data_IF_277925706082
#
_entry.id   IF_277925706082
#
_cell.length_a   1.000
_cell.length_b   1.000
_cell.length_c   1.000
_cell.angle_alpha   90.00
_cell.angle_beta   90.00
_cell.angle_gamma   90.00
#
_symmetry.space_group_name_H-M   'P 1'
#
loop_
_entity.id
_entity.type
_entity.pdbx_description
1 polymer ?
#
# COMPACT_ATOMS: atom_id res chain seq x y z
N UNK A 1 -4.27 -1.03 -3.80
CA UNK A 1 -3.00 -0.43 -4.57
C UNK A 1 -2.95 0.73 -5.51
N UNK A 2 -2.59 1.56 -5.48
CA UNK A 2 -2.34 2.54 -6.93
C UNK A 2 -0.97 3.39 -6.80
N UNK A 3 -0.77 4.00 -8.47
CA UNK A 3 0.27 4.57 -8.16
C UNK A 3 -0.66 6.00 -8.22
N UNK A 4 -0.15 7.15 -7.30
CA UNK A 4 -0.14 8.40 -7.45
C UNK A 4 -0.27 8.86 -8.79
N UNK A 5 -1.23 10.23 -9.09
CA UNK A 5 -1.54 11.00 -10.27
C UNK A 5 -0.30 11.87 -10.46
N UNK A 6 -0.35 12.29 -9.26
CA UNK A 6 0.65 13.31 -8.74
C UNK A 6 2.06 12.80 -8.43
N UNK A 7 3.01 14.12 -8.55
CA UNK A 7 4.38 13.66 -7.94
C UNK A 7 4.82 14.54 -6.39
N UNK A 8 6.17 13.93 -6.19
CA UNK A 8 6.84 14.19 -5.39
C UNK A 8 8.54 14.31 -5.75
N UNK A 9 9.38 14.86 -4.64
CA UNK A 9 10.65 14.60 -4.62
C UNK A 9 10.99 13.53 -3.71
N UNK A 10 12.14 12.44 -3.80
CA UNK A 10 12.48 11.78 -2.70
C UNK A 10 13.88 12.30 -2.00
N UNK A 11 13.27 13.03 -1.68
CA UNK A 11 14.58 14.22 -1.03
C UNK A 11 14.49 13.93 0.97
N UNK A 12 13.15 13.49 1.72
CA UNK A 12 13.22 13.87 2.60
C UNK A 12 13.35 12.50 3.56
N UNK A 13 13.85 12.80 4.52
CA UNK A 13 14.19 11.01 5.21
C UNK A 13 13.00 10.60 5.74
N UNK A 14 12.24 11.03 6.31
CA UNK A 14 11.34 10.73 7.00
C UNK A 14 9.86 10.09 6.23
N UNK A 15 9.50 8.77 6.13
CA UNK A 15 8.45 7.90 5.93
C UNK A 15 7.35 8.46 5.89
N UNK A 16 6.87 8.82 6.95
CA UNK A 16 5.92 9.89 7.35
C UNK A 16 5.21 11.04 6.08
N UNK A 17 6.50 11.21 5.71
CA UNK A 17 6.10 12.67 4.51
C UNK A 17 5.72 11.95 3.07
N UNK A 18 6.23 10.69 3.23
CA UNK A 18 5.20 9.59 2.19
C UNK A 18 4.00 9.45 2.20
N UNK A 19 3.77 8.63 3.20
CA UNK A 19 2.69 8.44 3.33
C UNK A 19 1.47 9.24 3.72
N UNK A 20 1.75 10.73 4.04
CA UNK A 20 0.56 11.60 4.14
C UNK A 20 0.79 12.50 3.04
N UNK A 21 1.70 12.09 1.75
CA UNK A 21 1.58 12.13 0.54
C UNK A 21 0.33 11.63 0.27
N UNK A 22 0.48 9.82 -0.20
CA UNK A 22 -0.56 8.78 -0.35
C UNK A 22 -1.67 8.97 -0.33
N UNK A 23 -1.77 9.58 1.23
CA UNK A 23 -2.80 9.20 1.61
C UNK A 23 -3.69 10.81 1.78
N UNK A 24 -3.21 11.78 0.77
CA UNK A 24 -3.73 13.20 0.55
C UNK A 24 -4.22 12.74 -1.32
N UNK A 25 -3.82 11.90 -1.69
CA UNK A 25 -4.77 11.18 -2.63
C UNK A 25 -5.83 10.01 -2.46
N UNK A 26 -5.14 9.46 -1.72
CA UNK A 26 -6.50 8.51 -1.27
C UNK A 26 -7.95 9.04 -0.38
N UNK A 27 -7.60 10.43 0.11
CA UNK A 27 -9.02 11.29 0.91
C UNK A 27 -9.45 12.38 -0.20
N UNK A 28 -8.31 12.79 -1.01
CA UNK A 28 -9.15 13.41 -2.37
C UNK A 28 -10.09 12.31 -3.16
N UNK A 29 -10.31 11.10 -2.69
CA UNK A 29 -10.89 10.25 -3.90
C UNK A 29 -12.10 9.56 -2.90
N UNK A 30 -12.18 10.00 -1.70
CA UNK A 30 -12.74 9.62 -0.45
C UNK A 30 -12.67 7.94 -0.14
N UNK A 31 -11.23 7.51 -0.15
CA UNK A 31 -10.83 5.50 0.05
C UNK A 31 -10.78 5.22 1.13
N UNK A 32 -11.16 6.13 2.05
CA UNK A 32 -10.51 6.06 3.51
C UNK A 32 -9.26 5.91 4.12
N UNK A 33 -9.16 6.14 5.40
CA UNK A 33 -7.75 6.18 6.42
C UNK A 33 -6.75 4.92 5.95
N UNK A 34 -5.45 5.36 5.98
CA UNK A 34 -4.46 4.05 5.89
C UNK A 34 -3.45 3.96 5.11
N UNK A 35 -3.49 4.60 4.09
CA UNK A 35 -2.89 4.49 3.02
C UNK A 35 -0.87 4.63 3.35
N UNK A 36 -0.26 3.62 3.05
CA UNK A 36 1.04 3.89 2.87
C UNK A 36 1.46 3.88 1.89
N UNK A 37 2.78 4.59 1.51
CA UNK A 37 3.83 4.59 0.28
C UNK A 37 4.65 3.23 0.17
N UNK A 38 4.49 2.53 -0.94
CA UNK A 38 5.24 0.94 -1.22
C UNK A 38 7.21 2.18 -1.76
N UNK A 39 7.24 2.59 -0.09
CA UNK A 39 8.43 3.24 -0.09
C UNK A 39 9.70 2.73 0.51
N UNK A 40 10.90 2.91 1.05
CA UNK A 40 11.94 2.85 1.63
C UNK A 40 12.75 4.21 2.36
N UNK A 41 13.14 4.64 3.20
CA UNK A 41 13.99 5.36 3.62
C UNK A 41 15.02 4.65 4.55
N UNK A 42 16.39 5.34 4.74
CA UNK A 42 17.74 4.63 5.60
C UNK A 42 16.77 4.13 6.62
N UNK A 43 15.50 4.42 7.37
CA UNK A 43 15.34 4.07 8.58
C UNK A 43 14.39 2.87 8.70
N UNK A 44 13.42 2.80 7.37
CA UNK A 44 12.26 2.65 7.36
C UNK A 44 12.23 1.64 6.03
N UNK A 45 11.84 0.27 5.97
CA UNK A 45 11.59 -0.99 4.85
C UNK A 45 9.98 -0.81 4.01
N UNK A 46 10.44 -0.72 2.94
CA UNK A 46 8.62 -0.76 2.50
C UNK A 46 8.11 -1.88 3.26
N UNK A 47 8.12 -3.01 2.96
CA UNK A 47 7.57 -4.29 3.83
C UNK A 47 6.93 -3.88 4.98
N UNK A 48 8.04 -3.55 5.71
CA UNK A 48 7.97 -2.95 7.29
C UNK A 48 6.80 -1.92 7.24
N UNK A 49 6.86 -0.76 6.42
CA UNK A 49 5.75 0.44 6.37
C UNK A 49 4.43 0.36 5.77
N UNK A 50 4.42 -1.10 5.10
CA UNK A 50 2.85 -1.55 4.39
C UNK A 50 2.55 -2.54 5.25
N UNK A 51 3.23 -2.97 6.34
CA UNK A 51 2.81 -4.33 7.42
C UNK A 51 2.57 -5.66 6.50
N UNK A 52 3.54 -5.78 5.18
CA UNK A 52 3.58 -6.86 4.38
C UNK A 52 4.41 -7.78 4.43
N UNK A 53 5.60 -7.75 5.53
CA UNK A 53 6.79 -8.43 5.53
C UNK A 53 6.05 -10.09 6.19
N UNK A 54 7.42 -11.12 5.72
CA UNK A 54 6.82 -12.18 5.85
C UNK A 54 6.44 -12.85 7.34
N UNK A 55 6.68 -11.84 8.26
CA UNK A 55 6.79 -11.64 9.69
C UNK A 55 5.24 -11.64 9.97
N UNK A 56 4.67 -10.72 9.20
CA UNK A 56 3.09 -10.04 9.15
C UNK A 56 2.21 -11.64 8.91
N UNK A 57 2.75 -12.87 8.38
CA UNK A 57 2.20 -13.66 7.86
C UNK A 57 2.09 -13.95 6.18
N UNK A 58 1.10 -15.41 5.10
CA UNK A 58 1.41 -15.17 4.01
C UNK A 58 0.32 -14.07 3.64
N UNK A 59 -0.22 -13.30 4.26
CA UNK A 59 -1.03 -11.87 3.87
C UNK A 59 -2.43 -12.43 3.24
N UNK A 60 -2.38 -11.35 2.33
CA UNK A 60 -3.81 -11.73 1.07
C UNK A 60 -3.49 -11.49 -0.06
N UNK A 61 -4.51 -11.35 -1.17
CA UNK A 61 -4.26 -11.13 -2.30
C UNK A 61 -4.37 -9.64 -2.62
N UNK A 62 -3.72 -9.12 -2.93
CA UNK A 62 -3.24 -7.39 -3.46
C UNK A 62 -4.26 -7.03 -4.73
N UNK A 63 -4.69 -6.41 -4.92
CA UNK A 63 -5.64 -5.71 -6.08
C UNK A 63 -4.98 -4.26 -6.25
N UNK A 64 -5.33 -3.67 -7.81
CA UNK A 64 -5.22 -2.49 -8.23
C UNK A 64 -6.64 -1.29 -7.75
N UNK A 65 -6.93 -0.51 -8.49
CA UNK A 65 -8.15 -0.06 -7.90
C UNK A 65 -9.43 -0.26 -8.90
N UNK A 66 -8.42 -0.48 -10.79
CA UNK A 66 -9.26 -1.29 -11.13
C UNK A 66 -10.14 -3.01 -10.79
N UNK A 67 -9.33 -3.52 -10.12
CA UNK A 67 -9.62 -4.75 -9.39
C UNK A 67 -8.89 -5.92 -10.20
N UNK A 68 -7.69 -5.56 -10.84
CA UNK A 68 -6.76 -6.00 -11.36
C UNK A 68 -5.80 -6.83 -9.79
N UNK A 69 -5.76 -8.43 -10.23
CA UNK A 69 -4.82 -9.19 -8.93
C UNK A 69 -3.63 -8.73 -9.47
N UNK A 70 -2.49 -8.02 -8.58
CA UNK A 70 -1.64 -7.76 -8.68
C UNK A 70 -0.26 -8.67 -7.90
N UNK A 71 -0.35 -9.06 -6.37
CA UNK A 71 -0.10 -10.40 -6.23
C UNK A 71 -1.04 -11.28 -5.01
N UNK A 72 -0.13 -12.29 -5.34
CA UNK A 72 -1.84 -13.52 -4.17
C UNK A 72 -1.36 -12.70 -2.83
N UNK A 73 -0.44 -12.83 -2.45
CA UNK A 73 -0.32 -12.46 -1.19
C UNK A 73 1.10 -11.83 -0.71
N UNK A 74 1.56 -11.66 0.30
CA UNK A 74 2.97 -10.61 0.89
C UNK A 74 3.71 -11.54 0.44
N UNK A 75 4.45 -12.59 0.36
CA UNK A 75 5.20 -13.42 0.08
C UNK A 75 5.46 -13.18 -1.75
N UNK A 76 4.39 -13.07 -2.45
CA UNK A 76 3.90 -12.70 -3.98
C UNK A 76 4.94 -11.42 -4.03
N UNK A 77 4.12 -10.42 -3.74
CA UNK A 77 4.60 -9.38 -3.54
C UNK A 77 6.58 -9.02 -3.73
N UNK A 78 6.87 -9.53 -2.83
CA UNK A 78 8.15 -9.32 -2.45
C UNK A 78 9.24 -10.60 -3.01
N UNK A 79 8.51 -11.07 -3.96
CA UNK A 79 9.44 -12.79 -4.35
C UNK A 79 10.30 -12.29 -5.27
N UNK A 80 10.46 -10.98 -6.17
CA UNK A 80 10.98 -10.55 -7.20
C UNK A 80 9.84 -10.28 -8.48
N UNK A 81 8.50 -10.47 -8.47
CA UNK A 81 7.53 -10.38 -9.15
C UNK A 81 6.27 -10.42 -8.91
N UNK A 82 5.30 -9.12 -9.70
CA UNK A 82 4.04 -9.09 -9.57
C UNK A 82 3.33 -9.83 -10.78
N UNK A 83 2.12 -10.03 -10.82
CA UNK A 83 1.30 -10.77 -11.54
C UNK A 83 1.04 -9.51 -12.72
N UNK A 84 0.25 -8.55 -12.40
CA UNK A 84 0.30 -7.55 -13.32
C UNK A 84 0.72 -6.26 -13.12
N UNK A 85 0.95 -5.29 -14.02
CA UNK A 85 2.04 -4.10 -13.72
C UNK A 85 1.10 -3.02 -13.49
N UNK A 86 1.51 -1.68 -12.54
CA UNK A 86 0.70 -1.08 -11.63
C UNK A 86 0.65 0.51 -12.75
N UNK A 87 -0.53 0.58 -13.15
CA UNK A 87 -0.78 1.63 -14.46
C UNK A 87 -1.97 2.06 -13.73
N UNK A 88 -2.44 1.91 -12.83
CA UNK A 88 -3.94 2.65 -12.31
C UNK A 88 -3.47 3.39 -10.96
N UNK A 89 -4.38 4.32 -11.11
CA UNK A 89 -4.18 5.94 -10.63
C UNK A 89 -5.42 5.95 -8.97
N UNK A 90 -5.24 6.21 -8.38
CA UNK A 90 -6.19 6.73 -7.07
C UNK A 90 -7.67 6.72 -7.49
N UNK A 91 -8.14 7.56 -8.70
CA UNK A 91 -9.06 7.30 -9.18
C UNK A 91 -9.67 6.25 -9.78
N UNK A 92 -8.83 5.01 -10.22
CA UNK A 92 -9.33 4.04 -10.91
C UNK A 92 -9.01 4.20 -12.54
N UNK A 93 -8.38 5.31 -12.67
CA UNK A 93 -8.08 5.48 -14.25
C UNK A 93 -6.89 5.20 -14.59
N UNK A 94 -5.94 4.90 -15.66
CA UNK A 94 -4.71 4.73 -16.22
C UNK A 94 -4.05 6.37 -15.00
N UNK A 95 -2.84 5.92 -14.81
CA UNK A 95 -2.29 7.12 -14.45
C UNK A 95 -1.47 7.61 -15.83
N UNK A 96 -1.40 8.96 -15.89
CA UNK A 96 -0.12 9.47 -16.87
C UNK A 96 0.89 9.68 -16.47
N UNK A 97 1.72 9.21 -17.45
CA UNK A 97 3.45 9.60 -16.95
C UNK A 97 3.81 10.94 -16.57
N UNK A 98 4.66 11.09 -15.05
CA UNK A 98 4.80 12.13 -14.49
C UNK A 98 5.61 13.40 -15.54
N UNK A 99 5.62 14.29 -15.73
CA UNK A 99 6.15 15.40 -16.03
C UNK A 99 6.28 15.49 -17.32
N UNK A 100 6.48 16.56 -18.14
CA UNK A 100 6.74 16.85 -19.32
C UNK A 100 8.55 16.20 -20.31
N UNK A 101 8.40 15.00 -20.00
CA UNK A 101 9.71 14.68 -20.70
C UNK A 101 8.57 13.46 -21.91
N UNK A 102 9.13 13.11 -22.91
CA UNK A 102 8.47 12.41 -23.84
C UNK A 102 8.78 11.10 -23.68
N UNK A 103 7.95 10.25 -23.74
CA UNK A 103 8.75 8.61 -23.80
C UNK A 103 8.43 7.84 -21.95
N UNK A 104 8.62 6.61 -22.71
CA UNK A 104 8.01 5.71 -21.37
C UNK A 104 8.88 5.86 -19.91
N UNK A 105 9.35 6.96 -19.43
CA UNK A 105 9.55 7.14 -18.62
C UNK A 105 9.69 7.97 -17.12
N UNK A 106 8.18 7.38 -16.83
CA UNK A 106 7.66 7.77 -16.04
C UNK A 106 8.68 7.70 -14.46
N UNK A 107 8.69 8.57 -13.34
CA UNK A 107 9.51 8.18 -12.75
C UNK A 107 8.82 7.78 -11.58
N UNK A 108 9.24 6.34 -10.91
CA UNK A 108 7.79 5.68 -9.92
C UNK A 108 9.11 5.36 -8.52
N UNK A 109 9.41 6.82 -7.73
CA UNK A 109 10.02 7.06 -6.86
C UNK A 109 9.50 5.00 -6.09
N UNK A 110 10.48 4.67 -5.43
CA UNK A 110 10.17 3.35 -4.38
C UNK A 110 11.66 3.58 -3.49
N UNK A 111 12.71 3.32 -3.69
CA UNK A 111 14.34 3.14 -2.43
C UNK A 111 14.44 2.23 -2.17
N UNK A 112 13.97 1.14 -2.91
CA UNK A 112 13.76 -0.35 -2.14
C UNK A 112 14.09 -1.41 -2.94
N UNK A 113 14.13 -2.40 -2.49
CA UNK A 113 14.96 -3.52 -3.84
C UNK A 113 13.72 -4.76 -3.33
N UNK A 114 13.80 -5.66 -4.68
CA UNK A 114 13.08 -6.24 -4.94
C UNK A 114 12.57 -7.16 -3.55
N UNK A 115 12.60 -7.62 -2.57
CA UNK A 115 12.59 -8.25 -1.48
C UNK A 115 11.79 -7.15 -0.68
N UNK A 116 11.52 -6.08 -0.77
CA UNK A 116 11.16 -4.90 -0.20
C UNK A 116 11.59 -4.70 1.01
N UNK A 117 12.67 -4.59 1.31
CA UNK A 117 13.86 -3.88 2.21
C UNK A 117 13.96 -2.52 1.43
N UNK A 118 15.22 -1.99 2.10
CA UNK A 118 15.90 -0.57 1.33
C UNK A 118 17.07 -0.75 0.85
N UNK A 119 16.47 -0.72 -0.06
CA UNK A 119 18.63 -0.44 -1.03
C UNK A 119 19.43 0.42 -0.44
N UNK A 120 20.53 -0.23 -0.20
CA UNK A 120 21.46 -0.17 0.42
C UNK A 120 22.24 1.23 0.55
N UNK A 121 22.20 1.21 -0.59
CA UNK A 121 22.83 3.00 -0.92
C UNK A 121 21.80 3.87 -1.35
N UNK A 122 20.65 3.88 -1.77
CA UNK A 122 19.52 4.86 -2.74
C UNK A 122 17.89 4.54 -1.94
N UNK A 123 18.39 4.73 -0.66
CA UNK A 123 16.69 4.92 -0.20
C UNK A 123 16.11 6.72 0.12
N UNK A 124 14.80 6.75 0.26
CA UNK A 124 14.70 8.23 0.15
C UNK A 124 15.36 9.25 1.19
N UNK A 125 15.89 9.87 0.75
CA UNK A 125 16.56 11.19 2.08
C UNK A 125 17.57 11.83 1.56
N UNK A 126 18.36 13.09 2.51
CA UNK A 126 19.36 13.53 1.24
C UNK A 126 20.44 12.61 1.47
N UNK A 127 20.67 11.40 0.69
CA UNK A 127 21.94 10.80 0.56
C UNK A 127 23.27 11.70 -0.24
N UNK A 128 24.08 10.93 0.04
CA UNK A 128 25.15 11.57 -0.55
C UNK A 128 25.23 12.06 -2.19
N UNK A 129 24.75 11.14 -2.52
CA UNK A 129 24.82 10.70 -4.06
C UNK A 129 23.19 11.69 -4.79
N UNK A 130 22.13 12.23 -3.95
CA UNK A 130 21.32 12.97 -4.72
C UNK A 130 20.75 11.73 -5.43
N UNK A 131 20.68 10.45 -5.35
CA UNK A 131 20.41 9.38 -6.36
C UNK A 131 19.05 8.60 -5.89
N UNK A 132 18.03 8.39 -5.93
CA UNK A 132 17.15 7.12 -5.61
C UNK A 132 16.97 5.92 -6.42
N UNK A 133 16.56 4.96 -5.88
CA UNK A 133 16.33 3.50 -6.78
C UNK A 133 14.38 4.04 -7.35
N UNK A 134 14.39 3.86 -8.20
CA UNK A 134 12.95 3.83 -8.90
C UNK A 134 12.45 2.52 -9.75
N UNK A 135 11.21 2.23 -9.69
CA UNK A 135 10.32 1.10 -10.35
C UNK A 135 10.13 1.42 -11.93
N UNK A 136 9.55 0.93 -12.68
CA UNK A 136 8.81 0.43 -13.87
C UNK A 136 7.63 0.39 -13.38
N UNK A 137 6.56 1.25 -13.73
CA UNK A 137 5.44 0.84 -13.78
C UNK A 137 5.05 0.05 -14.77
N UNK A 138 5.35 -0.02 -15.87
CA UNK A 138 5.27 -1.58 -16.98
C UNK A 138 5.59 -2.55 -16.39
N UNK A 139 6.71 -2.96 -15.66
CA UNK A 139 7.11 -3.78 -15.49
C UNK A 139 6.77 -4.93 -14.34
N UNK A 140 7.04 -5.97 -14.36
CA UNK A 140 6.11 -7.04 -13.84
C UNK A 140 7.23 -8.28 -13.25
N UNK A 141 8.64 -7.96 -13.09
CA UNK A 141 9.48 -8.92 -12.85
C UNK A 141 10.02 -7.21 -11.26
N UNK A 142 11.45 -7.95 -11.00
CA UNK A 142 12.12 -6.99 -9.99
C UNK A 142 12.28 -5.47 -10.46
N UNK A 143 12.09 -5.69 -11.67
CA UNK A 143 12.00 -3.80 -12.30
C UNK A 143 10.89 -2.88 -11.53
N UNK A 144 9.65 -3.69 -11.19
CA UNK A 144 8.29 -2.98 -10.90
C UNK A 144 8.74 -1.64 -9.58
N UNK A 145 9.48 -2.36 -8.66
CA UNK A 145 10.39 -1.29 -8.09
C UNK A 145 11.72 -1.39 -8.09
N UNK A 146 12.31 -2.17 -8.86
CA UNK A 146 13.65 -1.75 -8.69
C UNK A 146 14.21 -1.80 -9.76
N UNK A 147 14.03 -1.14 -10.98
CA UNK A 147 14.43 -1.03 -11.94
C UNK A 147 16.02 -0.79 -12.53
N UNK A 148 16.82 -0.78 -11.26
CA UNK A 148 18.20 -0.53 -11.05
C UNK A 148 18.73 0.97 -12.20
N UNK A 149 17.79 1.55 -12.45
CA UNK A 149 17.68 2.74 -12.87
C UNK A 149 18.61 3.68 -11.71
N UNK A 150 18.38 4.84 -11.63
CA UNK A 150 18.86 5.26 -10.58
C UNK A 150 18.55 7.38 -11.14
N UNK A 151 17.72 7.72 -10.63
CA UNK A 151 17.12 8.90 -10.55
C UNK A 151 17.53 10.12 -9.70
N UNK A 152 17.64 11.74 -10.23
CA UNK A 152 18.46 12.46 -9.36
C UNK A 152 16.94 13.03 -8.12
N UNK A 153 16.98 12.78 -6.73
CA UNK A 153 15.85 12.60 -5.99
C UNK A 153 14.92 13.53 -5.65
N UNK A 154 15.72 15.03 -6.20
CA UNK A 154 15.10 16.11 -6.74
C UNK A 154 14.40 16.31 -7.45
N UNK A 155 13.76 14.89 -8.68
CA UNK A 155 13.19 15.30 -9.69
C UNK A 155 11.72 15.03 -9.07
N UNK A 156 10.81 15.42 -9.72
CA UNK A 156 9.21 14.71 -9.37
C UNK A 156 8.93 13.58 -9.97
N UNK A 157 8.54 12.77 -8.97
CA UNK A 157 7.93 11.29 -9.87
C UNK A 157 6.85 10.83 -9.01
N UNK A 158 5.88 10.18 -9.42
CA UNK A 158 4.93 9.23 -8.64
C UNK A 158 5.42 8.39 -7.77
N UNK A 159 4.65 7.84 -6.98
CA UNK A 159 4.63 6.84 -5.42
C UNK A 159 3.45 5.65 -6.12
N UNK A 160 4.01 4.37 -5.37
CA UNK A 160 2.79 3.50 -5.12
C UNK A 160 2.02 3.44 -3.70
N UNK A 161 1.11 2.99 -3.67
CA UNK A 161 0.67 3.20 -2.20
C UNK A 161 -0.18 1.94 -2.25
N UNK A 162 -0.43 1.48 -0.57
CA UNK A 162 -0.49 0.16 -0.44
C UNK A 162 -2.20 0.91 0.46
N UNK A 163 -2.95 0.16 0.28
CA UNK A 163 -4.13 0.12 1.59
C UNK A 163 -3.64 -0.79 2.86
N UNK A 164 -4.26 -0.36 3.87
CA UNK A 164 -4.56 -1.63 4.73
C UNK A 164 -5.36 -2.90 4.45
N UNK A 165 -5.26 -3.91 5.72
CA UNK A 165 -6.32 -5.26 4.93
C UNK A 165 -7.93 -4.61 5.10
N UNK A 166 -8.70 -5.11 4.19
CA UNK A 166 -9.74 -4.19 4.39
C UNK A 166 -11.18 -5.73 5.26
N UNK A 167 -11.21 -5.58 6.78
CA UNK A 167 -11.61 -6.16 7.08
C UNK A 167 -12.99 -5.67 7.53
N UNK A 168 -13.84 -6.12 6.83
CA UNK A 168 -15.55 -6.18 6.96
C UNK A 168 -15.65 -5.82 8.12
N UNK A 169 -16.29 -5.35 9.02
CA UNK A 169 -17.02 -5.13 10.63
C UNK A 169 -17.84 -6.78 10.24
N UNK A 170 -17.43 -7.59 11.11
CA UNK A 170 -17.93 -8.95 11.25
C UNK A 170 -19.07 -8.82 12.08
N UNK A 171 -20.55 -8.84 11.35
CA UNK A 171 -21.88 -9.05 12.36
C UNK A 171 -22.20 -9.48 13.21
N UNK A 172 -21.76 -9.05 14.79
CA UNK A 172 -22.40 -10.02 15.69
C UNK A 172 -23.36 -10.93 15.60
N UNK A 173 -23.55 -11.59 15.30
CA UNK A 173 -24.22 -12.96 15.03
C UNK A 173 -25.63 -12.65 16.21
N UNK A 174 -27.11 -12.37 15.46
CA UNK A 174 -28.03 -12.29 16.16
C UNK A 174 -28.19 -13.25 17.68
N UNK A 175 -27.79 -14.70 17.73
CA UNK A 175 -27.38 -15.27 19.45
C UNK A 175 -26.92 -14.02 20.07
N UNK A 176 -26.24 -13.02 20.12
CA UNK A 176 -26.23 -12.46 21.33
C UNK A 176 -27.27 -11.68 22.08
N UNK A 177 -28.28 -11.62 20.96
CA UNK A 177 -29.65 -11.19 21.54
C UNK A 177 -29.96 -12.36 22.27
N UNK A 178 -30.35 -13.42 22.06
CA UNK A 178 -30.79 -14.81 22.26
C UNK A 178 -30.87 -14.97 23.25
N UNK A 179 -29.26 -14.77 23.95
CA UNK A 179 -29.17 -15.34 25.60
C UNK A 179 -29.59 -13.84 26.37
N UNK A 180 -30.01 -12.69 26.10
CA UNK A 180 -30.78 -12.24 27.07
C UNK A 180 -31.72 -11.82 27.40
N UNK A 181 -32.73 -12.85 26.27
CA UNK A 181 -34.45 -13.00 26.42
C UNK A 181 -34.68 -14.43 27.03
N UNK A 182 -33.88 -15.07 26.81
CA UNK A 182 -33.85 -16.89 27.83
C UNK A 182 -33.86 -16.49 29.04
N UNK A 183 -33.00 -15.71 29.93
CA UNK A 183 -32.43 -15.54 31.12
C UNK A 183 -33.98 -14.52 32.01
N UNK A 184 -34.71 -13.91 31.29
CA UNK A 184 -36.00 -13.04 31.60
C UNK A 184 -36.94 -13.97 31.34
N UNK A 185 -36.83 -15.49 30.36
CA UNK A 185 -38.14 -16.13 30.29
C UNK A 185 -38.12 -16.78 31.90
N UNK A 186 -37.25 -17.19 32.40
CA UNK A 186 -37.11 -18.49 33.40
C UNK A 186 -37.92 -17.81 34.57
N UNK A 187 -37.98 -16.68 35.55
CA UNK A 187 -38.25 -16.05 36.47
C UNK A 187 -39.58 -16.05 36.45
N UNK A 188 -40.73 -16.24 35.23
CA UNK A 188 -41.63 -15.93 35.30
C UNK A 188 -42.91 -17.21 35.76
N UNK A 189 -42.54 -18.01 36.45
CA UNK A 189 -43.63 -19.12 37.17
C UNK A 189 -43.19 -19.62 38.20
N UNK A 190 -44.27 -18.55 38.96
CA UNK A 190 -44.67 -19.32 40.61
C UNK A 190 -46.03 -19.48 40.51
N UNK A 191 -47.37 -20.47 40.76
CA UNK A 191 -48.34 -20.47 40.44
C UNK A 191 -48.81 -19.83 42.22
N UNK A 192 -50.10 -19.14 42.26
CA UNK A 192 -50.67 -19.82 43.50
C UNK A 192 -52.23 -19.92 43.07
N UNK A 193 -52.47 -20.66 43.87
CA UNK A 193 -54.05 -21.23 43.66
C UNK A 193 -54.49 -21.68 45.02
N UNK A 194 -55.75 -21.71 45.05
CA UNK A 194 -56.42 -21.33 46.70
C UNK A 194 -56.95 -20.05 47.14
#
# INVERSE_FOLDING_TARGET
MFRTSGTTQAIYPDIATYNNFVQGFADAENLGLGWTAIASTSAVNARDNTATATSDGVGVPIFDMAGTLIAVDYIDLWDGSILNNLRICEDGTQCLPSHNGIGPTAIVWTGTNADGTTSTNRPFGPNLELQTTVGAFFGTGGDWINDLRQRNSSQDGQLYALSPLFTAPVPIPAAGWLFMTALLGLVGKKRLSV
#
